data_IF_148022026952
#
_entry.id   IF_148022026952
#
_cell.length_a   1.000
_cell.length_b   1.000
_cell.length_c   1.000
_cell.angle_alpha   90.00
_cell.angle_beta   90.00
_cell.angle_gamma   90.00
#
_symmetry.space_group_name_H-M   'P 1'
#
loop_
_entity.id
_entity.type
_entity.pdbx_description
1 polymer ?
#
# COMPACT_ATOMS: atom_id res chain seq x y z
N UNK A 1 19.58 -6.73 -5.10
CA UNK A 1 18.93 -8.07 -4.78
C UNK A 1 19.39 -8.32 -3.13
N UNK A 2 17.84 -7.87 -2.48
CA UNK A 2 17.66 -7.98 -1.15
C UNK A 2 17.45 -9.70 -0.60
N UNK A 3 17.94 -10.54 -1.04
CA UNK A 3 17.59 -11.91 0.01
C UNK A 3 17.84 -12.18 1.10
N UNK A 4 17.22 -12.51 2.10
CA UNK A 4 17.06 -12.23 3.36
C UNK A 4 19.10 -12.64 3.74
N UNK A 5 18.78 -11.85 4.94
CA UNK A 5 20.72 -12.39 5.53
C UNK A 5 20.64 -13.26 6.17
N UNK A 6 21.80 -14.32 5.73
CA UNK A 6 21.47 -15.45 6.60
C UNK A 6 21.86 -15.37 8.04
N UNK A 7 21.00 -15.92 9.29
CA UNK A 7 20.25 -16.14 10.10
C UNK A 7 19.72 -14.97 11.08
N UNK A 8 18.78 -14.33 9.81
CA UNK A 8 17.88 -13.51 10.20
C UNK A 8 16.52 -14.50 11.23
N UNK A 9 15.62 -13.73 11.84
CA UNK A 9 14.94 -14.51 12.74
C UNK A 9 13.72 -14.76 11.79
N UNK A 10 12.54 -15.11 11.44
CA UNK A 10 11.13 -15.13 10.89
C UNK A 10 10.72 -13.85 10.88
N UNK A 11 10.72 -13.03 12.56
CA UNK A 11 9.85 -11.88 12.87
C UNK A 11 10.93 -10.73 11.96
N UNK A 12 11.80 -10.65 11.93
CA UNK A 12 13.09 -9.91 11.08
C UNK A 12 12.93 -9.82 9.87
N UNK A 13 12.26 -10.94 9.19
CA UNK A 13 12.32 -11.23 7.60
C UNK A 13 10.59 -10.49 7.54
N UNK A 14 9.63 -10.91 8.25
CA UNK A 14 8.51 -10.36 7.96
C UNK A 14 8.43 -8.86 8.22
N UNK A 15 8.85 -8.14 9.41
CA UNK A 15 9.57 -7.01 9.73
C UNK A 15 9.89 -6.11 8.23
N UNK A 16 10.74 -7.07 7.70
CA UNK A 16 11.71 -6.21 6.78
C UNK A 16 10.70 -6.43 5.75
N UNK A 17 10.08 -7.16 5.14
CA UNK A 17 9.12 -7.50 4.08
C UNK A 17 8.01 -6.10 4.11
N UNK A 18 7.53 -5.99 5.44
CA UNK A 18 6.76 -4.69 5.67
C UNK A 18 7.44 -3.83 5.28
N UNK A 19 8.51 -3.23 6.09
CA UNK A 19 8.92 -2.09 5.39
C UNK A 19 9.12 -1.85 4.38
N UNK A 20 9.50 -2.38 3.52
CA UNK A 20 9.76 -2.57 1.76
C UNK A 20 8.26 -2.19 1.29
N UNK A 21 7.31 -2.82 1.60
CA UNK A 21 5.57 -2.20 1.18
C UNK A 21 5.55 -1.22 1.61
N UNK A 22 6.06 -0.75 3.02
CA UNK A 22 5.71 1.20 3.48
C UNK A 22 6.32 1.72 2.55
N UNK A 23 7.88 1.80 2.48
CA UNK A 23 9.01 2.12 1.14
C UNK A 23 8.47 2.37 -0.14
N UNK A 24 7.79 1.53 -0.69
CA UNK A 24 7.23 1.13 -2.02
C UNK A 24 6.02 2.18 -2.15
N UNK A 25 5.32 2.19 -1.27
CA UNK A 25 4.52 3.12 -1.26
C UNK A 25 4.46 4.48 -1.35
N UNK A 26 5.25 5.03 0.00
CA UNK A 26 5.44 6.74 0.05
C UNK A 26 6.34 6.63 -1.04
N UNK A 27 7.28 6.27 -1.71
CA UNK A 27 8.16 6.82 -2.93
C UNK A 27 7.32 7.37 -3.74
N UNK A 28 6.11 6.74 -4.48
CA UNK A 28 4.65 6.86 -5.85
C UNK A 28 4.15 8.24 -5.11
N UNK A 29 4.85 9.31 -4.03
CA UNK A 29 4.17 10.66 -3.99
C UNK A 29 5.40 11.49 -4.07
N UNK A 30 6.87 11.24 -4.38
CA UNK A 30 7.95 11.99 -4.90
C UNK A 30 7.65 12.82 -5.71
N UNK A 31 7.61 13.79 -5.92
CA UNK A 31 8.06 14.87 -7.23
C UNK A 31 7.00 15.06 -7.92
N UNK A 32 5.56 14.80 -7.33
CA UNK A 32 4.26 14.84 -8.04
C UNK A 32 3.78 16.25 -7.16
N UNK A 33 2.55 17.30 -7.60
CA UNK A 33 1.67 17.62 -7.11
C UNK A 33 0.75 17.70 -6.70
N UNK A 34 0.51 18.57 -5.41
CA UNK A 34 -0.63 17.96 -4.89
C UNK A 34 -2.09 17.72 -5.52
N UNK A 35 -2.21 18.31 -6.54
CA UNK A 35 -3.35 18.16 -7.42
C UNK A 35 -2.89 16.37 -8.31
N UNK A 36 -1.63 15.95 -8.37
CA UNK A 36 -1.45 14.63 -9.14
C UNK A 36 -1.71 14.00 -8.21
N UNK A 37 -1.24 13.80 -7.34
CA UNK A 37 -1.31 12.74 -6.05
C UNK A 37 -2.95 12.48 -5.08
N UNK A 38 -3.66 13.46 -5.82
CA UNK A 38 -5.12 13.58 -5.36
C UNK A 38 -5.94 13.20 -6.25
N UNK A 39 -5.60 13.05 -7.43
CA UNK A 39 -6.83 13.13 -8.43
C UNK A 39 -7.08 11.72 -8.27
N UNK A 40 -8.56 11.63 -8.98
CA UNK A 40 -9.14 10.20 -9.19
C UNK A 40 -8.48 9.64 -10.34
N UNK A 41 -7.63 8.41 -10.75
CA UNK A 41 -7.18 7.41 -11.73
C UNK A 41 -8.28 6.97 -12.08
N UNK A 42 -9.11 6.09 -11.38
CA UNK A 42 -10.20 5.36 -11.87
C UNK A 42 -11.59 5.48 -11.33
N UNK A 43 -12.46 4.94 -12.31
CA UNK A 43 -13.75 5.23 -12.20
C UNK A 43 -13.98 4.95 -10.84
N UNK A 44 -13.32 4.40 -9.79
CA UNK A 44 -13.72 4.26 -8.25
C UNK A 44 -13.23 5.44 -7.63
N UNK A 45 -12.41 6.20 -8.36
CA UNK A 45 -11.92 7.05 -7.10
C UNK A 45 -10.81 7.05 -6.58
N UNK A 46 -9.87 5.88 -6.92
CA UNK A 46 -8.54 5.63 -6.55
C UNK A 46 -7.15 6.32 -6.87
N UNK A 47 -6.45 7.35 -5.95
CA UNK A 47 -5.75 8.13 -5.90
C UNK A 47 -4.34 7.63 -4.85
N UNK A 48 -3.36 8.42 -5.33
CA UNK A 48 -1.75 8.27 -4.36
C UNK A 48 -2.25 8.51 -2.90
N UNK A 49 -2.53 9.62 -2.69
CA UNK A 49 -2.43 10.47 -0.96
C UNK A 49 -3.85 9.50 -0.47
N UNK A 50 -4.69 9.45 -0.90
CA UNK A 50 -6.23 8.46 -0.57
C UNK A 50 -5.46 6.41 -0.21
N UNK A 51 -4.61 5.83 -0.75
CA UNK A 51 -3.86 4.88 -0.85
C UNK A 51 -2.88 4.98 0.48
N UNK A 52 -2.28 6.07 0.98
CA UNK A 52 -1.74 6.29 1.83
C UNK A 52 -2.37 6.19 2.93
N UNK A 53 -3.33 7.16 3.35
CA UNK A 53 -4.37 7.74 4.29
C UNK A 53 -4.62 6.15 4.61
N UNK A 54 -5.36 5.11 3.85
CA UNK A 54 -6.21 3.91 4.20
C UNK A 54 -5.06 3.03 4.17
N UNK A 55 -3.92 2.94 3.73
CA UNK A 55 -2.65 2.32 4.20
C UNK A 55 -1.96 2.37 5.90
N UNK A 56 -2.03 3.68 5.98
CA UNK A 56 -1.66 3.78 7.58
C UNK A 56 -3.06 3.83 8.58
N UNK A 57 -4.11 3.82 8.33
CA UNK A 57 -5.12 3.80 9.18
C UNK A 57 -5.50 2.37 9.40
N UNK A 58 -5.20 1.78 8.49
CA UNK A 58 -5.29 -0.01 8.13
C UNK A 58 -3.78 -0.67 9.29
N UNK A 59 -3.13 -0.17 9.17
CA UNK A 59 -1.86 -0.78 9.96
C UNK A 59 -1.80 -0.37 11.44
N UNK A 60 -2.50 0.93 11.45
CA UNK A 60 -3.07 1.47 13.07
C UNK A 60 -4.00 0.23 13.61
N UNK A 61 -4.69 0.43 13.29
CA UNK A 61 -5.79 -0.82 13.32
C UNK A 61 -5.41 -2.35 13.78
N UNK A 62 -4.44 -3.06 13.06
CA UNK A 62 -4.42 -4.47 12.57
C UNK A 62 -3.32 -4.28 13.47
N UNK A 63 -1.95 -3.84 13.34
CA UNK A 63 -0.61 -3.75 14.61
C UNK A 63 -1.10 -2.93 15.68
N UNK A 64 -1.75 -2.13 15.90
CA UNK A 64 -2.18 -1.61 17.60
C UNK A 64 -3.43 -2.26 17.66
N UNK A 65 -4.55 -1.84 17.56
CA UNK A 65 -6.25 -1.97 18.14
C UNK A 65 -5.99 -3.49 18.68
N UNK A 66 -5.69 -4.08 17.37
CA UNK A 66 -6.11 -5.93 17.74
C UNK A 66 -5.16 -6.43 18.72
N UNK A 67 -3.98 -6.09 18.69
CA UNK A 67 -3.30 -6.27 20.01
C UNK A 67 -3.59 -5.40 21.60
N UNK A 68 -4.72 -4.67 21.52
CA UNK A 68 -4.75 -4.12 22.80
C UNK A 68 -3.64 -2.35 23.01
N UNK A 69 -3.54 -2.09 21.93
CA UNK A 69 -2.44 -1.15 21.73
C UNK A 69 -3.65 0.26 20.96
N UNK A 70 -4.32 0.83 21.29
CA UNK A 70 -4.98 1.76 20.52
C UNK A 70 -3.93 2.90 20.12
N UNK A 71 -4.11 3.14 19.02
CA UNK A 71 -3.78 4.30 18.00
C UNK A 71 -4.12 5.78 19.35
N UNK A 72 -2.85 6.43 19.53
CA UNK A 72 -2.84 7.83 20.63
C UNK A 72 -3.71 9.09 19.78
N UNK A 73 -3.85 8.96 18.44
CA UNK A 73 -4.52 10.04 17.68
C UNK A 73 -5.88 9.88 17.32
N UNK A 74 -6.88 10.19 16.96
CA UNK A 74 -8.25 9.41 16.86
C UNK A 74 -8.10 9.65 15.23
N UNK A 75 -8.75 8.91 14.52
CA UNK A 75 -8.90 8.77 13.38
C UNK A 75 -10.55 9.17 12.70
N UNK A 76 -10.85 10.57 12.32
CA UNK A 76 -11.76 10.95 12.14
C UNK A 76 -12.81 10.17 10.94
N UNK A 77 -12.28 9.37 9.87
CA UNK A 77 -12.76 8.29 9.23
C UNK A 77 -13.09 7.32 9.66
N UNK A 78 -12.82 6.73 10.81
CA UNK A 78 -13.49 5.39 11.31
C UNK A 78 -14.16 6.52 12.44
N UNK A 79 -14.52 6.62 12.65
CA UNK A 79 -15.65 8.18 13.77
C UNK A 79 -16.74 7.15 12.97
N UNK A 80 -18.00 7.19 14.38
CA UNK A 80 -19.64 6.64 13.54
C UNK A 80 -19.86 7.90 12.48
N UNK A 81 -20.54 7.56 11.85
CA UNK A 81 -21.15 8.65 10.58
C UNK A 81 -20.56 9.11 10.07
N UNK A 82 -18.74 8.64 10.17
CA UNK A 82 -17.88 8.73 9.10
C UNK A 82 -18.46 8.64 7.61
N UNK A 83 -17.85 9.10 6.46
CA UNK A 83 -18.29 8.94 5.05
C UNK A 83 -17.82 7.76 4.35
N UNK A 84 -18.94 7.41 3.93
CA UNK A 84 -17.73 5.93 3.29
C UNK A 84 -16.57 6.34 2.42
N UNK A 85 -15.73 5.38 2.41
CA UNK A 85 -14.34 5.55 2.04
C UNK A 85 -13.62 7.14 2.04
N UNK A 86 -14.09 7.65 3.71
CA UNK A 86 -13.15 8.90 4.01
C UNK A 86 -11.85 8.35 3.83
N UNK A 87 -11.29 7.36 4.71
CA UNK A 87 -10.31 7.08 4.46
C UNK A 87 -9.35 6.78 3.10
N UNK A 88 -10.22 6.56 1.90
CA UNK A 88 -9.35 6.39 0.63
C UNK A 88 -9.13 8.13 -0.03
N UNK A 89 -9.17 8.96 1.09
CA UNK A 89 -8.75 10.36 0.26
C UNK A 89 -9.07 11.09 1.18
N UNK A 90 -7.84 12.41 0.63
CA UNK A 90 -7.75 13.13 1.70
C UNK A 90 -8.73 14.43 1.44
N UNK A 91 -9.14 15.30 1.89
CA UNK A 91 -9.81 16.12 1.91
C UNK A 91 -8.83 17.62 1.72
N UNK A 92 -9.41 18.87 1.21
CA UNK A 92 -8.55 19.65 1.05
C UNK A 92 -7.79 20.45 2.11
N UNK A 93 -8.32 20.27 3.36
CA UNK A 93 -7.69 20.59 4.33
C UNK A 93 -6.97 19.40 5.21
N UNK A 94 -6.63 18.23 4.56
CA UNK A 94 -5.62 17.17 5.31
C UNK A 94 -4.26 17.37 3.85
N UNK A 95 -3.19 18.04 4.85
CA UNK A 95 -2.12 18.31 4.04
C UNK A 95 -1.51 17.02 3.89
N UNK A 96 -0.88 16.98 2.37
CA UNK A 96 0.27 16.13 1.97
C UNK A 96 0.94 15.50 3.15
N UNK A 97 1.54 16.58 3.76
CA UNK A 97 2.61 16.47 4.37
C UNK A 97 1.99 16.05 6.22
N UNK A 98 0.71 16.20 6.56
CA UNK A 98 0.22 15.23 7.35
C UNK A 98 -0.29 13.91 6.92
N UNK A 99 -1.14 13.76 6.04
CA UNK A 99 -1.09 12.05 5.79
C UNK A 99 0.10 11.31 5.88
N UNK A 100 1.44 11.78 5.08
CA UNK A 100 2.58 11.18 4.96
C UNK A 100 3.14 11.29 6.62
N UNK A 101 2.94 12.30 7.59
CA UNK A 101 3.65 11.99 8.74
C UNK A 101 2.67 11.16 9.30
N UNK A 102 1.49 10.90 9.36
CA UNK A 102 0.53 10.21 10.35
C UNK A 102 0.92 8.34 9.54
N UNK A 103 1.52 8.75 8.43
CA UNK A 103 1.74 6.93 8.18
C UNK A 103 3.34 6.72 8.72
N UNK A 104 4.16 7.94 8.81
CA UNK A 104 5.40 7.67 9.61
C UNK A 104 5.16 7.81 11.07
N UNK A 105 3.96 7.78 11.90
CA UNK A 105 3.67 7.50 13.00
C UNK A 105 2.84 6.21 13.32
N UNK A 106 2.41 5.75 12.06
CA UNK A 106 1.41 4.36 12.06
C UNK A 106 2.71 3.19 12.16
N UNK A 107 3.89 3.51 11.40
CA UNK A 107 4.68 2.66 11.52
C UNK A 107 5.24 2.40 12.99
N UNK A 108 5.95 4.05 13.74
CA UNK A 108 6.52 3.88 14.61
C UNK A 108 5.51 3.58 16.07
N UNK A 109 4.15 3.10 15.79
CA UNK A 109 3.56 2.71 16.82
C UNK A 109 3.50 1.44 16.31
N UNK A 110 3.36 0.56 15.21
CA UNK A 110 3.11 -0.65 14.46
C UNK A 110 4.33 -1.08 14.60
N UNK A 111 6.12 -1.11 14.52
CA UNK A 111 6.98 -1.16 14.94
C UNK A 111 7.10 -1.68 16.66
N UNK A 112 6.66 -1.04 17.23
CA UNK A 112 6.96 -1.23 18.80
C UNK A 112 5.86 -2.44 19.05
N UNK A 113 4.95 -2.83 18.24
CA UNK A 113 4.07 -4.21 18.51
C UNK A 113 5.29 -5.39 18.04
N UNK A 114 5.34 -4.94 16.91
CA UNK A 114 6.13 -6.04 15.76
C UNK A 114 7.46 -6.56 17.02
N UNK A 115 8.22 -5.23 18.03
CA UNK A 115 9.37 -5.70 18.80
C UNK A 115 9.38 -6.64 19.99
N UNK A 116 7.93 -5.62 20.35
CA UNK A 116 7.60 -6.50 21.80
C UNK A 116 7.10 -7.08 21.99
N UNK A 117 5.86 -7.66 21.44
CA UNK A 117 4.96 -9.40 21.25
C UNK A 117 6.23 -10.38 20.47
N UNK A 118 5.70 -11.57 20.85
CA UNK A 118 6.06 -12.72 19.92
C UNK A 118 4.95 -13.11 18.98
N UNK A 119 5.59 -13.78 18.07
CA UNK A 119 4.77 -14.20 16.86
C UNK A 119 3.37 -14.97 16.92
N UNK A 120 3.38 -15.86 18.04
CA UNK A 120 2.27 -16.24 18.39
C UNK A 120 1.59 -15.50 19.62
N UNK A 121 1.78 -14.40 19.56
CA UNK A 121 0.83 -13.45 20.56
C UNK A 121 -0.49 -13.51 20.23
N UNK A 122 -1.45 -13.49 20.92
CA UNK A 122 -2.94 -13.18 20.13
C UNK A 122 -3.35 -11.95 20.50
N UNK A 123 -4.22 -11.92 19.17
CA UNK A 123 -5.02 -11.02 19.28
C UNK A 123 -6.42 -10.79 18.59
N UNK A 124 -6.80 -9.68 18.57
CA UNK A 124 -8.82 -9.96 18.26
C UNK A 124 -9.18 -9.03 17.35
N UNK A 125 -9.59 -9.12 16.24
CA UNK A 125 -9.92 -8.51 15.04
C UNK A 125 -11.45 -8.15 14.86
N UNK A 126 -12.03 -7.16 15.83
CA UNK A 126 -13.48 -6.65 15.81
C UNK A 126 -14.48 -6.98 14.81
N UNK A 127 -14.00 -6.88 14.02
CA UNK A 127 -14.87 -6.71 12.33
C UNK A 127 -14.99 -8.05 11.68
N UNK A 128 -13.66 -8.97 11.92
CA UNK A 128 -14.21 -10.44 11.67
C UNK A 128 -14.93 -11.25 12.00
N UNK A 129 -15.31 -12.51 11.48
CA UNK A 129 -16.29 -13.81 11.62
C UNK A 129 -15.35 -14.25 13.03
N UNK A 130 -16.82 -14.43 14.03
CA UNK A 130 -15.94 -14.83 15.20
C UNK A 130 -15.41 -16.37 15.38
N UNK A 131 -15.43 -17.26 14.29
CA UNK A 131 -14.58 -18.03 14.08
C UNK A 131 -12.92 -17.91 13.28
N UNK A 132 -13.00 -16.91 13.10
CA UNK A 132 -11.48 -16.40 12.48
C UNK A 132 -10.97 -15.05 13.24
N UNK A 133 -11.68 -14.34 14.32
CA UNK A 133 -11.37 -13.12 14.89
C UNK A 133 -10.42 -13.22 15.89
N UNK A 134 -9.86 -14.12 16.19
CA UNK A 134 -8.95 -14.36 17.28
C UNK A 134 -7.60 -14.89 16.14
N UNK A 135 -6.41 -14.49 16.31
CA UNK A 135 -5.75 -14.14 15.35
C UNK A 135 -4.19 -14.24 15.74
N UNK A 136 -2.86 -14.66 15.37
CA UNK A 136 -1.75 -14.67 15.84
C UNK A 136 -1.05 -13.34 15.31
N UNK A 137 0.39 -12.49 16.05
CA UNK A 137 0.88 -11.21 15.36
C UNK A 137 1.59 -12.37 13.76
N UNK A 138 2.03 -12.99 13.91
CA UNK A 138 2.61 -13.67 12.59
C UNK A 138 1.14 -13.73 11.74
N UNK A 139 0.06 -14.03 11.77
CA UNK A 139 -1.03 -14.19 10.76
C UNK A 139 -1.42 -12.87 10.61
N UNK A 140 -1.18 -11.55 11.54
CA UNK A 140 -1.38 -9.98 10.64
C UNK A 140 -0.45 -9.44 10.17
N UNK A 141 0.87 -10.03 10.60
CA UNK A 141 2.09 -9.40 9.84
C UNK A 141 2.38 -9.48 8.43
N UNK A 142 1.84 -11.15 7.96
CA UNK A 142 1.31 -11.49 6.64
C UNK A 142 -0.06 -10.83 6.05
N UNK A 143 -0.44 -10.88 6.92
CA UNK A 143 -1.75 -9.66 6.30
C UNK A 143 -1.57 -8.31 5.71
N UNK A 144 -0.85 -7.98 6.63
CA UNK A 144 -0.46 -6.14 6.57
C UNK A 144 0.29 -6.42 5.66
N UNK A 145 1.56 -7.34 4.93
CA UNK A 145 2.56 -7.73 4.39
C UNK A 145 1.94 -7.14 2.54
N UNK A 146 0.47 -8.60 2.70
CA UNK A 146 -0.13 -8.82 1.27
C UNK A 146 -1.24 -7.36 1.18
N UNK A 147 -1.31 -6.42 2.21
CA UNK A 147 -2.32 -5.85 1.86
C UNK A 147 -1.55 -4.28 1.39
N UNK A 148 -0.51 -3.68 2.49
CA UNK A 148 0.49 -2.95 1.86
C UNK A 148 0.81 -3.15 0.70
N UNK A 149 1.60 -4.62 0.00
CA UNK A 149 1.83 -4.56 -0.98
C UNK A 149 0.70 -4.44 -2.28
N UNK A 150 -0.38 -4.85 -1.64
CA UNK A 150 -1.36 -4.97 -2.60
C UNK A 150 -2.11 -3.28 -3.62
N UNK A 151 -1.78 -2.24 -2.27
CA UNK A 151 -1.79 -1.23 -2.57
C UNK A 151 -0.73 -0.44 -2.82
N UNK A 152 0.71 -0.87 -2.51
CA UNK A 152 1.66 -0.67 -3.88
C UNK A 152 1.59 -0.83 -4.75
N UNK A 153 1.24 -1.92 -5.14
CA UNK A 153 1.13 -2.29 -7.18
C UNK A 153 -0.34 -1.76 -7.26
N UNK A 154 -1.59 -1.19 -6.99
CA UNK A 154 -1.64 -0.07 -7.23
C UNK A 154 -1.39 1.03 -7.49
N UNK A 155 -0.76 1.77 -6.18
CA UNK A 155 0.12 2.79 -6.46
C UNK A 155 0.95 3.31 -8.03
N UNK A 156 1.52 1.84 -8.40
CA UNK A 156 2.68 1.89 -9.00
C UNK A 156 1.86 2.12 -10.67
N UNK A 157 0.65 1.38 -10.87
CA UNK A 157 -0.13 1.82 -12.18
C UNK A 157 -0.23 3.42 -12.02
N UNK A 158 -0.88 3.38 -11.08
CA UNK A 158 -1.59 5.23 -10.99
C UNK A 158 -0.19 5.55 -11.12
N UNK A 159 0.93 5.82 -10.59
CA UNK A 159 1.96 6.51 -10.96
C UNK A 159 2.82 6.57 -12.55
N UNK A 160 2.52 5.26 -12.88
CA UNK A 160 3.21 5.28 -14.46
C UNK A 160 1.76 6.23 -15.10
N UNK A 161 0.99 5.95 -15.34
CA UNK A 161 -0.11 6.94 -16.05
C UNK A 161 -0.12 8.35 -15.74
N UNK A 162 0.36 8.84 -14.33
CA UNK A 162 1.14 10.21 -14.27
C UNK A 162 1.74 10.46 -15.44
N UNK A 163 3.16 10.13 -14.71
CA UNK A 163 4.34 10.66 -15.25
C UNK A 163 5.08 9.65 -15.62
N UNK A 164 4.96 8.83 -15.77
CA UNK A 164 5.59 7.37 -16.62
C UNK A 164 6.69 6.95 -15.30
N UNK A 165 6.97 6.83 -14.53
CA UNK A 165 7.91 6.23 -13.28
C UNK A 165 7.48 5.28 -13.07
N UNK A 166 8.25 4.25 -12.90
CA UNK A 166 7.87 2.63 -12.61
C UNK A 166 8.92 2.31 -11.47
N UNK A 167 8.13 0.85 -11.17
CA UNK A 167 8.99 0.69 -10.24
C UNK A 167 9.45 0.38 -8.91
N UNK A 168 10.02 -0.79 -7.96
CA UNK A 168 9.76 -0.74 -6.44
C UNK A 168 10.41 0.09 -5.90
N UNK A 169 11.15 0.87 -6.26
CA UNK A 169 12.48 1.95 -5.77
C UNK A 169 12.08 2.70 -6.54
N UNK A 170 12.51 4.69 -6.20
CA UNK A 170 12.93 5.12 -6.84
C UNK A 170 14.29 5.14 -7.68
N UNK A 171 15.05 4.03 -7.18
CA UNK A 171 16.45 4.18 -7.26
C UNK A 171 16.63 2.44 -8.39
N UNK A 172 15.35 2.08 -8.34
CA UNK A 172 15.60 0.23 -8.68
C UNK A 172 14.59 0.13 -9.35
N UNK A 173 14.09 0.19 -10.70
CA UNK A 173 12.60 0.03 -11.59
C UNK A 173 12.57 -1.41 -11.34
N UNK A 174 13.35 -2.05 -11.59
CA UNK A 174 13.49 -3.62 -11.95
C UNK A 174 12.29 -3.90 -12.73
N UNK A 175 12.64 -3.05 -14.22
CA UNK A 175 12.49 -3.08 -15.35
C UNK A 175 13.30 -3.91 -16.48
N UNK A 176 12.89 -4.45 -17.80
CA UNK A 176 13.44 -4.78 -18.34
C UNK A 176 14.11 -3.55 -19.15
N UNK A 177 15.90 -3.72 -19.69
CA UNK A 177 16.69 -2.36 -20.47
C UNK A 177 16.09 -1.82 -21.40
N UNK A 178 15.56 -1.03 -21.67
CA UNK A 178 14.77 -0.30 -22.99
C UNK A 178 14.87 1.12 -22.93
N UNK A 179 14.92 1.82 -23.98
CA UNK A 179 14.39 3.15 -24.29
C UNK A 179 13.19 3.31 -24.25
N UNK A 180 12.77 4.60 -24.72
CA UNK A 180 11.19 4.76 -24.91
C UNK A 180 10.88 4.15 -26.24
N UNK A 181 11.69 4.43 -27.57
CA UNK A 181 10.82 3.68 -28.45
C UNK A 181 11.34 2.46 -28.60
N UNK A 182 11.91 1.67 -27.56
CA UNK A 182 11.78 -0.03 -27.54
C UNK A 182 10.52 -0.47 -26.30
N UNK A 183 10.08 0.58 -25.81
CA UNK A 183 8.81 0.41 -24.81
C UNK A 183 7.77 0.85 -25.50
N UNK A 184 8.13 1.61 -26.77
CA UNK A 184 6.53 1.91 -27.72
C UNK A 184 6.44 0.54 -28.49
N UNK A 185 7.83 0.26 -29.08
CA UNK A 185 7.38 -0.91 -29.94
C UNK A 185 6.61 -2.09 -29.29
N UNK A 186 7.40 -2.63 -28.04
CA UNK A 186 6.79 -3.39 -27.13
C UNK A 186 5.23 -3.85 -27.18
N UNK A 187 4.86 -2.28 -26.24
CA UNK A 187 3.39 -2.24 -26.08
C UNK A 187 3.02 -2.16 -26.92
N UNK A 188 3.25 -1.92 -28.52
CA UNK A 188 2.74 -1.39 -29.94
C UNK A 188 2.48 -3.34 -30.28
N UNK A 189 3.53 -3.66 -30.17
CA UNK A 189 3.36 -5.78 -30.24
C UNK A 189 2.60 -6.51 -29.10
N UNK A 190 2.57 -5.82 -27.62
CA UNK A 190 1.26 -6.59 -26.74
C UNK A 190 0.26 -6.19 -27.12
N UNK A 191 -0.26 -4.78 -27.85
CA UNK A 191 -1.67 -4.39 -28.61
C UNK A 191 -2.06 -5.35 -29.64
N UNK A 192 -0.86 -5.50 -30.63
CA UNK A 192 -1.26 -6.63 -31.27
C UNK A 192 -1.36 -7.82 -31.13
N UNK A 193 -1.19 -8.28 -30.36
CA UNK A 193 -0.96 -9.77 -29.81
C UNK A 193 -2.49 -10.25 -29.18
N UNK A 194 -2.68 -9.38 -28.53
CA UNK A 194 -4.18 -8.95 -28.12
C UNK A 194 -5.15 -9.01 -28.50
N UNK A 195 -5.54 -7.87 -30.13
CA UNK A 195 -6.09 -8.06 -31.14
C UNK A 195 -6.16 -9.29 -31.74
N UNK A 196 -5.07 -10.27 -31.72
CA UNK A 196 -5.15 -11.37 -32.78
C UNK A 196 -5.74 -12.37 -31.65
N UNK A 197 -5.63 -12.43 -30.66
CA UNK A 197 -6.23 -13.36 -29.69
C UNK A 197 -8.18 -13.28 -29.36
N UNK A 198 -7.99 -12.05 -29.85
CA UNK A 198 -10.02 -11.90 -29.90
C UNK A 198 -10.36 -11.52 -31.50
N UNK A 199 -10.49 -12.10 -32.32
CA UNK A 199 -10.62 -11.56 -33.89
C UNK A 199 -11.79 -11.32 -33.97
N UNK A 200 -12.91 -12.22 -33.22
CA UNK A 200 -14.36 -11.61 -32.99
C UNK A 200 -14.93 -10.02 -32.73
N UNK A 201 -13.91 -9.80 -31.65
CA UNK A 201 -14.73 -8.40 -31.15
C UNK A 201 -14.28 -7.12 -32.33
N UNK A 202 -15.32 -6.78 -33.40
CA UNK A 202 -15.19 -5.76 -33.49
C UNK A 202 -16.02 -4.57 -32.60
N UNK A 203 -14.79 -3.41 -33.04
CA UNK A 203 -15.22 -2.45 -32.52
C UNK A 203 -16.36 -1.75 -32.32
N UNK A 204 -17.05 -1.77 -31.09
CA UNK A 204 -18.42 -0.39 -30.70
C UNK A 204 -17.36 0.64 -30.32
#
# INVERSE_FOLDING_TARGET
MLWGVPGSSPKADLHRYLQMAREALLWKLDGLSDHDVRRPMTPTGTNLLGLVKHVASVEVGYLGVVFGRPFGEPLPWYADGAEPNADMWATADESREQIVGLYHQAWAHSDVTIHTLELDALGHVPHWPKDRSEVTLHQILVHMIAETHRHAGHADIIRELIDGAVGLRADNDNMAPGDRSWWAEYRSRLERVAREADPGRTQH
#
